data_IF_750528380841
#
_entry.id   IF_750528380841
#
_cell.length_a   1.000
_cell.length_b   1.000
_cell.length_c   1.000
_cell.angle_alpha   90.00
_cell.angle_beta   90.00
_cell.angle_gamma   90.00
#
_symmetry.space_group_name_H-M   'P 1'
#
loop_
_entity.id
_entity.type
_entity.pdbx_description
1 polymer ?
#
# COMPACT_ATOMS: atom_id res chain seq x y z
N UNK A 1 7.35 -7.05 -20.94
CA UNK A 1 6.72 -6.36 -21.16
C UNK A 1 5.85 -6.36 -19.63
N UNK A 2 6.13 -5.19 -19.26
CA UNK A 2 5.87 -4.84 -17.71
C UNK A 2 4.03 -4.59 -18.22
N UNK A 3 3.16 -5.36 -17.46
CA UNK A 3 1.97 -4.90 -17.91
C UNK A 3 1.45 -3.32 -17.33
N UNK A 4 0.73 -2.69 -18.11
CA UNK A 4 0.21 -0.96 -18.30
C UNK A 4 -0.40 -1.26 -17.15
N UNK A 5 -0.68 -1.76 -15.71
CA UNK A 5 -2.20 -1.68 -15.59
C UNK A 5 -2.65 -0.31 -15.10
N UNK A 6 -3.96 -0.76 -16.03
CA UNK A 6 -5.14 0.70 -16.27
C UNK A 6 -5.27 1.10 -14.74
N UNK A 7 -4.58 2.25 -14.53
CA UNK A 7 -5.27 2.53 -13.20
C UNK A 7 -6.65 2.96 -13.18
N UNK A 8 -7.13 2.43 -12.79
CA UNK A 8 -8.59 2.77 -12.51
C UNK A 8 -8.88 3.75 -11.38
N UNK A 9 -10.09 4.69 -11.74
CA UNK A 9 -10.21 5.50 -10.91
C UNK A 9 -9.95 5.66 -9.10
N UNK A 10 -10.74 4.37 -8.85
CA UNK A 10 -10.05 3.94 -7.26
C UNK A 10 -9.10 3.74 -7.04
N UNK A 11 -8.13 3.87 -7.90
CA UNK A 11 -6.48 3.38 -7.33
C UNK A 11 -5.73 4.76 -7.50
N UNK A 12 -6.15 6.20 -7.57
CA UNK A 12 -5.88 7.31 -6.82
C UNK A 12 -6.08 7.25 -5.75
N UNK A 13 -7.05 7.19 -5.04
CA UNK A 13 -7.45 6.96 -3.50
C UNK A 13 -7.29 8.62 -3.41
N UNK A 14 -7.90 8.77 -2.13
CA UNK A 14 -8.70 10.25 -1.89
C UNK A 14 -8.48 9.76 -0.20
N UNK A 15 -7.99 11.26 0.53
CA UNK A 15 -7.54 11.62 2.03
C UNK A 15 -6.52 10.59 2.55
N UNK A 16 -6.87 9.35 3.49
CA UNK A 16 -5.67 8.59 3.73
C UNK A 16 -5.87 7.53 2.82
N UNK A 17 -6.34 7.28 1.82
CA UNK A 17 -5.65 6.29 0.78
C UNK A 17 -5.09 6.96 -0.61
N UNK A 18 -4.69 8.64 -0.29
CA UNK A 18 -4.02 9.23 -1.43
C UNK A 18 -2.76 9.16 -1.68
N UNK A 19 -1.90 9.64 -3.00
CA UNK A 19 -0.62 8.99 -3.30
C UNK A 19 0.49 9.85 -2.41
N UNK A 20 -0.07 10.60 -1.67
CA UNK A 20 0.85 11.52 -0.61
C UNK A 20 0.86 10.39 0.69
N UNK A 21 -0.18 9.69 1.03
CA UNK A 21 0.09 9.16 2.55
C UNK A 21 0.94 7.49 2.08
N UNK A 22 0.71 7.09 0.35
CA UNK A 22 2.00 6.07 -0.13
C UNK A 22 3.06 6.32 0.03
N UNK A 23 3.56 7.78 -0.63
CA UNK A 23 4.90 7.99 -0.48
C UNK A 23 5.45 8.46 0.94
N UNK A 24 4.80 8.90 2.09
CA UNK A 24 5.40 8.35 3.16
C UNK A 24 5.03 7.01 3.90
N UNK A 25 4.65 6.45 3.21
CA UNK A 25 5.20 4.57 3.87
C UNK A 25 6.05 4.43 3.05
N UNK A 26 6.41 4.65 1.79
CA UNK A 26 7.73 4.41 0.70
C UNK A 26 9.13 5.13 2.05
N UNK A 27 8.77 6.23 2.30
CA UNK A 27 9.51 6.61 2.72
C UNK A 27 10.36 6.37 4.22
N UNK A 28 9.71 5.79 5.10
CA UNK A 28 9.10 5.29 6.36
C UNK A 28 10.14 3.89 6.20
N UNK A 29 9.53 3.06 5.16
CA UNK A 29 10.22 1.52 4.36
C UNK A 29 11.98 1.96 4.14
N UNK A 30 11.70 2.55 3.43
CA UNK A 30 13.43 3.42 3.47
C UNK A 30 14.30 3.64 4.42
N UNK A 31 14.18 4.41 5.07
CA UNK A 31 14.56 5.06 6.36
C UNK A 31 14.44 3.38 7.18
N UNK A 32 13.30 2.55 7.05
CA UNK A 32 13.56 1.31 8.04
C UNK A 32 14.43 0.48 7.19
N UNK A 33 15.53 0.43 6.22
CA UNK A 33 16.76 -0.25 5.46
C UNK A 33 15.83 -0.94 4.76
N UNK A 34 14.78 -0.36 3.35
CA UNK A 34 14.58 -1.71 2.34
C UNK A 34 14.87 -0.37 1.25
N UNK A 35 16.01 -0.91 0.35
CA UNK A 35 16.98 -0.64 -0.35
C UNK A 35 17.09 -1.00 -1.79
N UNK A 36 15.92 -1.58 -2.11
CA UNK A 36 15.69 -2.07 -3.11
C UNK A 36 14.62 -1.29 -4.04
N UNK A 37 14.64 -0.20 -4.72
CA UNK A 37 14.44 1.04 -5.25
C UNK A 37 12.65 0.03 -6.10
N UNK A 38 13.53 -0.85 -6.63
CA UNK A 38 12.30 -1.67 -7.65
C UNK A 38 10.82 -1.92 -6.64
N UNK A 39 11.03 -3.02 -5.22
CA UNK A 39 10.22 -3.23 -4.22
C UNK A 39 9.59 -1.64 -3.68
N UNK A 40 10.53 -0.94 -3.31
CA UNK A 40 9.74 0.47 -3.22
C UNK A 40 9.03 1.15 -4.21
N UNK A 41 8.98 1.09 -5.34
CA UNK A 41 7.96 1.84 -6.50
C UNK A 41 6.96 0.95 -6.89
N UNK A 42 7.18 -0.32 -6.26
CA UNK A 42 5.88 -1.20 -6.22
C UNK A 42 5.32 -1.23 -5.21
N UNK A 43 5.60 -0.91 -4.10
CA UNK A 43 4.80 -0.66 -2.86
C UNK A 43 3.93 0.91 -3.13
N UNK A 44 4.75 1.77 -3.51
CA UNK A 44 4.35 3.24 -4.33
C UNK A 44 3.48 3.11 -5.19
N UNK A 45 3.11 2.65 -6.02
CA UNK A 45 2.61 2.30 -7.28
C UNK A 45 1.22 1.12 -6.97
N UNK A 46 1.61 0.48 -6.52
CA UNK A 46 0.19 -0.79 -5.63
C UNK A 46 -0.97 -0.03 -4.64
N UNK A 47 -2.15 0.05 -5.17
CA UNK A 47 -3.10 0.27 -4.18
C UNK A 47 -3.52 -0.63 -3.04
N UNK A 48 -2.81 -0.65 -2.57
CA UNK A 48 -3.07 -1.50 -1.23
C UNK A 48 -4.45 -1.31 -0.46
N UNK A 49 -4.89 -0.32 -0.40
CA UNK A 49 -6.46 -0.14 -0.25
C UNK A 49 -7.32 -0.93 -0.42
N UNK A 50 -7.10 -1.46 -1.96
CA UNK A 50 -8.18 -1.97 -2.82
C UNK A 50 -8.27 -3.29 -2.16
N UNK A 51 -6.91 -4.02 -1.90
CA UNK A 51 -6.90 -5.28 -0.93
C UNK A 51 -7.53 -5.76 0.18
N UNK A 52 -8.18 -4.27 0.88
CA UNK A 52 -8.68 -4.57 2.21
C UNK A 52 -10.27 -4.17 2.18
N UNK A 53 -10.92 -4.28 3.84
CA UNK A 53 -11.84 -3.72 3.48
C UNK A 53 -12.30 -2.32 3.65
N UNK A 54 -13.07 -1.88 3.13
CA UNK A 54 -13.21 -0.36 3.01
C UNK A 54 -13.46 0.39 4.61
N UNK A 55 -14.06 -0.30 5.35
CA UNK A 55 -14.23 -0.33 6.44
C UNK A 55 -12.70 0.76 7.77
N UNK A 56 -11.92 -0.44 6.73
CA UNK A 56 -10.10 -0.24 7.24
C UNK A 56 -9.51 0.30 6.15
N UNK A 57 -9.87 0.74 5.06
CA UNK A 57 -9.39 1.45 4.03
C UNK A 57 -8.21 2.88 4.59
N UNK A 58 -8.83 3.11 5.45
CA UNK A 58 -7.82 4.77 6.07
C UNK A 58 -6.54 4.25 6.80
N UNK A 59 -6.42 2.95 7.10
CA UNK A 59 -5.30 2.01 7.87
C UNK A 59 -4.41 1.91 7.16
N UNK A 60 -4.54 1.72 5.44
CA UNK A 60 -3.95 0.40 4.57
C UNK A 60 -2.71 0.68 4.62
N UNK A 61 -2.18 1.96 4.59
CA UNK A 61 -0.54 2.55 4.95
C UNK A 61 0.16 2.67 5.77
N UNK A 62 -1.20 2.29 7.32
CA UNK A 62 -0.07 2.02 8.35
C UNK A 62 0.85 0.91 8.41
N UNK A 63 2.26 0.53 9.15
CA UNK A 63 2.79 -0.28 9.28
C UNK A 63 2.43 -1.42 10.38
N UNK A 64 1.29 -2.22 10.25
CA UNK A 64 0.34 -3.03 10.78
C UNK A 64 -0.16 -4.15 9.89
N UNK A 65 -0.52 -5.32 10.20
CA UNK A 65 -1.05 -6.19 9.62
C UNK A 65 -2.82 -5.52 10.19
N UNK A 66 -3.07 -5.88 8.59
CA UNK A 66 -4.85 -5.74 8.56
C UNK A 66 -5.61 -6.92 8.10
N UNK A 67 -6.55 -7.00 9.43
CA UNK A 67 -7.73 -8.52 8.68
C UNK A 67 -8.14 -8.60 6.86
N UNK A 68 -8.49 -9.43 6.00
CA UNK A 68 -8.72 -9.03 4.71
C UNK A 68 -10.08 -10.60 5.29
N UNK A 69 -10.71 -10.96 5.54
CA UNK A 69 -11.31 -12.02 5.81
C UNK A 69 -11.04 -13.12 6.28
N UNK A 70 -12.21 -14.08 6.55
CA UNK A 70 -11.62 -15.29 6.51
C UNK A 70 -10.41 -16.21 7.61
N UNK A 71 -10.38 -15.30 8.75
CA UNK A 71 -8.73 -15.30 9.36
C UNK A 71 -7.62 -14.88 9.48
N UNK A 72 -7.64 -14.45 7.72
CA UNK A 72 -6.57 -13.84 7.59
C UNK A 72 -6.11 -12.90 7.72
N UNK A 73 -4.52 -12.24 7.47
CA UNK A 73 -3.79 -10.83 7.36
C UNK A 73 -3.77 -10.99 6.14
N UNK A 74 -3.21 -9.66 5.50
CA UNK A 74 -2.44 -8.87 4.72
C UNK A 74 -1.68 -8.74 5.93
N UNK A 75 -0.42 -9.13 4.89
CA UNK A 75 1.22 -8.59 6.34
C UNK A 75 1.60 -7.29 6.31
N UNK A 76 1.92 -6.53 7.49
CA UNK A 76 2.29 -5.09 7.52
C UNK A 76 3.36 -5.08 6.52
N UNK A 77 3.26 -3.84 6.28
CA UNK A 77 4.30 -3.38 5.18
C UNK A 77 6.02 -3.72 5.09
N UNK A 78 6.63 -3.49 6.46
CA UNK A 78 8.22 -3.43 6.44
C UNK A 78 9.04 -4.95 6.81
N UNK A 79 7.87 -6.34 6.94
CA UNK A 79 8.34 -7.66 7.37
C UNK A 79 8.58 -8.32 6.00
#
# INVERSE_FOLDING_TARGET
MTPRLRLQPESVGIGMTSQRVRDRLVERLREAGIQDEATLNAVRTVPRHLFIDEALASRAYEDTALPIGHGQTISQPWV
#
